data_IF_484379126350
#
_entry.id   IF_484379126350
#
_cell.length_a   1.000
_cell.length_b   1.000
_cell.length_c   1.000
_cell.angle_alpha   90.00
_cell.angle_beta   90.00
_cell.angle_gamma   90.00
#
_symmetry.space_group_name_H-M   'P 1'
#
loop_
_entity.id
_entity.type
_entity.pdbx_description
1 polymer ?
#
# COMPACT_ATOMS: atom_id res chain seq x y z
N UNK A 1 -17.55 -9.04 37.60
CA UNK A 1 -18.65 -8.38 36.54
C UNK A 1 -17.80 -7.40 35.47
N UNK A 2 -16.73 -7.33 34.66
CA UNK A 2 -16.00 -6.70 34.28
C UNK A 2 -16.92 -5.61 33.31
N UNK A 3 -17.30 -4.11 33.50
CA UNK A 3 -17.77 -3.58 32.98
C UNK A 3 -17.59 -3.00 31.48
N UNK A 4 -18.05 -2.65 30.61
CA UNK A 4 -17.54 -2.69 28.87
C UNK A 4 -16.78 -1.25 28.55
N UNK A 5 -15.51 -1.54 28.78
CA UNK A 5 -15.06 -0.52 27.86
C UNK A 5 -15.74 0.22 26.91
N UNK A 6 -16.16 1.46 27.40
CA UNK A 6 -16.99 2.15 26.06
C UNK A 6 -15.99 3.20 25.51
N UNK A 7 -15.28 3.18 24.72
CA UNK A 7 -14.28 3.96 23.84
C UNK A 7 -14.84 5.28 23.87
N UNK A 8 -14.57 6.35 24.31
CA UNK A 8 -14.85 7.61 24.01
C UNK A 8 -14.91 7.52 22.26
N UNK A 9 -16.20 8.11 21.82
CA UNK A 9 -16.90 8.08 20.67
C UNK A 9 -15.82 9.49 20.28
N UNK A 10 -15.47 10.58 21.03
CA UNK A 10 -14.60 11.78 20.79
C UNK A 10 -13.01 11.32 19.77
N UNK A 11 -12.48 10.35 20.09
CA UNK A 11 -11.06 9.79 19.39
C UNK A 11 -11.73 9.10 17.89
N UNK A 12 -12.64 8.82 17.83
CA UNK A 12 -12.92 8.79 16.14
C UNK A 12 -12.98 9.89 15.70
N UNK A 13 -13.82 11.14 16.25
CA UNK A 13 -14.21 12.22 15.82
C UNK A 13 -12.60 13.16 15.30
N UNK A 14 -12.12 12.87 15.89
CA UNK A 14 -10.58 13.87 15.91
C UNK A 14 -10.04 13.34 14.40
N UNK A 15 -10.42 12.03 13.93
CA UNK A 15 -10.10 11.58 12.61
C UNK A 15 -10.61 11.41 11.38
N UNK A 16 -11.77 12.24 11.46
CA UNK A 16 -12.38 12.50 10.34
C UNK A 16 -13.13 14.14 9.86
N UNK A 17 -12.00 15.38 9.86
CA UNK A 17 -12.97 16.63 9.77
C UNK A 17 -14.37 16.11 8.22
N UNK A 18 -15.42 16.81 8.98
CA UNK A 18 -16.34 16.86 8.14
C UNK A 18 -15.65 17.17 6.94
N UNK A 19 -15.60 16.42 5.59
CA UNK A 19 -15.65 17.16 4.16
C UNK A 19 -16.93 18.04 4.22
N UNK A 20 -16.16 19.65 4.31
CA UNK A 20 -17.13 20.26 3.58
C UNK A 20 -17.36 20.40 2.17
N UNK A 21 -18.28 20.41 1.53
CA UNK A 21 -18.98 20.15 0.23
C UNK A 21 -18.22 20.95 -0.71
N UNK A 22 -16.90 21.11 -1.44
CA UNK A 22 -15.89 21.99 -2.17
C UNK A 22 -16.74 21.42 -3.71
N UNK A 23 -17.75 22.66 -3.96
CA UNK A 23 -17.88 23.08 -5.28
C UNK A 23 -17.30 23.08 -5.95
N UNK A 24 -17.12 22.37 -7.68
CA UNK A 24 -16.43 23.01 -8.90
C UNK A 24 -14.79 22.39 -8.88
N UNK A 25 -14.68 21.07 -7.81
CA UNK A 25 -13.37 20.36 -7.83
C UNK A 25 -12.87 20.09 -9.74
N UNK A 26 -12.23 20.67 -10.07
CA UNK A 26 -11.60 19.92 -11.40
C UNK A 26 -11.96 18.71 -11.48
N UNK A 27 -11.88 18.25 -12.44
CA UNK A 27 -11.87 16.67 -12.96
C UNK A 27 -10.23 16.28 -12.34
N UNK A 28 -10.24 15.58 -11.57
CA UNK A 28 -8.63 15.11 -11.09
C UNK A 28 -8.11 14.12 -12.48
N UNK A 29 -6.68 14.80 -12.67
CA UNK A 29 -6.06 14.29 -14.09
C UNK A 29 -6.27 12.92 -13.84
N UNK A 30 -6.71 11.96 -13.20
CA UNK A 30 -5.99 10.51 -13.32
C UNK A 30 -7.59 9.86 -13.70
N UNK A 31 -8.83 10.85 -13.79
CA UNK A 31 -10.30 10.04 -14.43
C UNK A 31 -10.05 9.88 -16.09
N UNK A 32 -9.35 10.77 -16.62
CA UNK A 32 -8.47 10.87 -18.05
C UNK A 32 -7.91 9.58 -18.49
N UNK A 33 -7.33 8.93 -17.46
CA UNK A 33 -6.32 7.52 -17.61
C UNK A 33 -7.43 6.54 -18.39
N UNK A 34 -7.19 6.40 -19.71
CA UNK A 34 -7.38 5.00 -20.19
C UNK A 34 -6.77 3.96 -19.73
N UNK A 35 -6.91 2.92 -19.89
CA UNK A 35 -6.67 1.26 -19.40
C UNK A 35 -4.96 0.84 -19.66
N UNK A 36 -4.78 1.40 -21.50
CA UNK A 36 -3.44 1.07 -22.29
C UNK A 36 -2.89 2.08 -21.76
N UNK A 37 -2.69 3.67 -21.13
CA UNK A 37 -2.07 4.64 -20.39
C UNK A 37 -1.28 3.95 -19.19
N UNK A 38 -2.65 2.99 -18.36
CA UNK A 38 -2.51 3.01 -17.06
C UNK A 38 -1.13 1.31 -16.73
N UNK A 39 -1.36 0.74 -17.75
CA UNK A 39 -0.60 -0.27 -18.24
C UNK A 39 0.60 0.08 -18.35
N UNK A 40 0.73 0.80 -19.22
CA UNK A 40 2.22 1.71 -19.48
C UNK A 40 2.60 2.62 -18.09
N UNK A 41 2.09 3.29 -17.32
CA UNK A 41 2.61 3.91 -16.35
C UNK A 41 2.83 2.99 -15.06
N UNK A 42 2.16 1.95 -14.83
CA UNK A 42 2.41 1.19 -13.85
C UNK A 42 3.52 0.26 -13.49
N UNK A 43 4.27 0.26 -14.72
CA UNK A 43 5.40 0.05 -15.41
C UNK A 43 6.52 0.49 -14.09
N UNK A 44 6.63 1.96 -14.27
CA UNK A 44 7.03 2.44 -13.57
C UNK A 44 7.39 2.39 -12.16
N UNK A 45 6.46 1.87 -11.31
CA UNK A 45 6.32 1.25 -10.26
C UNK A 45 6.50 0.46 -9.52
N UNK A 46 7.44 -0.52 -10.31
CA UNK A 46 7.65 -1.59 -9.77
C UNK A 46 9.24 -1.64 -9.17
N UNK A 47 9.63 -2.90 -8.75
CA UNK A 47 10.87 -3.41 -8.57
C UNK A 47 11.54 -2.26 -7.36
N UNK A 48 11.10 -1.32 -6.54
CA UNK A 48 11.55 -0.38 -5.32
C UNK A 48 12.85 -1.47 -4.66
N UNK A 49 13.66 -0.99 -5.36
CA UNK A 49 15.17 -1.79 -4.27
C UNK A 49 14.69 -1.78 -3.13
N UNK A 50 15.12 -2.99 -2.11
CA UNK A 50 14.84 -3.09 -0.41
C UNK A 50 16.39 -3.09 -0.49
N UNK A 51 17.15 -3.54 -0.93
CA UNK A 51 19.00 -3.24 -1.03
C UNK A 51 19.26 -2.03 -1.43
N UNK A 52 20.05 -1.02 -0.57
CA UNK A 52 20.92 -0.02 -1.25
C UNK A 52 21.58 -0.20 -2.66
N UNK A 53 22.47 -1.53 -2.35
CA UNK A 53 23.27 -1.97 -3.77
C UNK A 53 22.76 -1.57 -5.11
N UNK A 54 21.38 -1.72 -5.06
CA UNK A 54 20.93 -2.18 -6.47
C UNK A 54 20.02 -0.89 -6.81
N UNK A 55 20.23 0.12 -6.33
CA UNK A 55 19.26 1.45 -6.22
C UNK A 55 20.06 2.20 -7.43
N UNK A 56 21.22 2.01 -7.92
CA UNK A 56 21.95 2.39 -9.49
C UNK A 56 21.54 1.98 -10.70
N UNK A 57 21.22 0.77 -10.85
CA UNK A 57 20.87 0.30 -12.04
C UNK A 57 18.93 -0.24 -11.72
N UNK A 58 18.36 0.04 -10.88
CA UNK A 58 16.86 0.34 -10.87
C UNK A 58 16.45 1.88 -11.13
N UNK A 59 17.24 2.99 -10.84
CA UNK A 59 16.97 4.49 -11.19
C UNK A 59 17.46 4.63 -12.55
N UNK A 60 18.38 3.70 -12.89
CA UNK A 60 18.73 3.78 -14.75
C UNK A 60 17.30 2.86 -15.26
N UNK A 61 16.77 2.34 -14.84
CA UNK A 61 15.89 1.00 -15.42
C UNK A 61 14.37 1.98 -15.28
N UNK A 62 13.92 2.99 -14.60
CA UNK A 62 13.30 4.08 -14.36
C UNK A 62 13.27 5.04 -15.38
N UNK A 63 14.77 5.56 -15.32
CA UNK A 63 14.53 6.53 -15.87
C UNK A 63 14.36 6.47 -17.71
N UNK A 64 14.85 5.26 -17.92
CA UNK A 64 14.35 4.71 -19.69
C UNK A 64 12.78 4.63 -19.68
N UNK A 65 12.58 3.61 -18.50
CA UNK A 65 10.96 3.25 -18.46
C UNK A 65 9.79 4.68 -18.62
N UNK A 66 10.67 5.71 -17.65
CA UNK A 66 9.85 6.62 -17.80
C UNK A 66 9.90 7.35 -19.86
N UNK A 67 10.81 7.48 -20.02
CA UNK A 67 11.03 8.10 -21.46
C UNK A 67 10.64 7.25 -22.61
N UNK A 68 10.05 6.30 -22.32
CA UNK A 68 8.97 5.08 -23.01
C UNK A 68 7.99 5.73 -22.91
N UNK A 69 7.11 5.89 -22.05
CA UNK A 69 6.04 6.82 -21.52
C UNK A 69 5.66 7.44 -23.06
N UNK A 70 4.11 7.51 -22.85
CA UNK A 70 3.73 8.42 -24.23
C UNK A 70 3.26 9.41 -23.67
N UNK A 71 3.46 10.94 -24.40
CA UNK A 71 3.91 12.38 -24.44
C UNK A 71 2.77 12.77 -23.37
N UNK A 72 1.60 12.04 -23.29
CA UNK A 72 0.43 11.83 -22.76
C UNK A 72 0.72 11.96 -20.61
N UNK A 73 2.13 11.34 -20.80
CA UNK A 73 2.03 11.08 -19.19
C UNK A 73 3.40 11.15 -18.85
N UNK A 74 4.43 11.85 -19.68
CA UNK A 74 5.66 12.99 -19.42
C UNK A 74 5.14 13.98 -19.26
N UNK A 75 6.27 14.77 -18.70
CA UNK A 75 6.29 15.86 -18.72
C UNK A 75 7.05 16.71 -19.48
N UNK A 76 6.29 17.38 -20.35
CA UNK A 76 7.18 17.89 -21.72
C UNK A 76 8.03 19.90 -21.09
N UNK A 77 7.78 19.70 -19.66
CA UNK A 77 8.88 20.40 -19.12
C UNK A 77 9.34 19.94 -17.64
N UNK A 78 11.11 19.52 -17.90
CA UNK A 78 11.61 18.80 -16.98
C UNK A 78 11.87 20.45 -16.33
N UNK A 79 10.83 21.07 -15.16
CA UNK A 79 11.63 21.68 -14.47
C UNK A 79 12.38 21.44 -13.50
N UNK A 80 13.45 21.96 -13.11
CA UNK A 80 14.45 21.87 -11.89
C UNK A 80 14.02 21.53 -11.08
N UNK A 81 14.71 20.16 -10.55
CA UNK A 81 13.96 19.93 -9.18
C UNK A 81 13.80 20.80 -8.02
N UNK A 82 13.05 21.41 -7.78
CA UNK A 82 13.32 22.32 -6.05
C UNK A 82 13.31 21.66 -5.26
N UNK A 83 13.98 21.40 -4.76
CA UNK A 83 13.92 21.12 -3.39
C UNK A 83 13.95 22.26 -2.32
N UNK A 84 13.27 22.38 -1.08
CA UNK A 84 13.80 23.77 -0.28
C UNK A 84 14.95 23.23 0.45
N UNK A 85 15.22 24.31 1.49
CA UNK A 85 16.90 24.23 1.97
C UNK A 85 16.31 22.98 3.53
N UNK A 86 15.22 22.23 3.47
CA UNK A 86 15.05 21.48 4.14
C UNK A 86 15.21 20.34 3.20
N UNK A 87 15.40 19.68 2.54
CA UNK A 87 15.65 18.53 1.14
C UNK A 87 14.18 18.26 1.13
N UNK A 88 13.22 18.70 1.37
CA UNK A 88 11.69 18.67 1.11
C UNK A 88 11.53 18.98 -0.35
N UNK A 89 10.55 17.98 -1.15
CA UNK A 89 10.00 18.80 -2.24
C UNK A 89 8.93 19.72 -2.50
N UNK A 90 9.08 20.95 -3.25
CA UNK A 90 8.41 21.82 -3.62
C UNK A 90 7.20 21.20 -3.92
N UNK A 91 5.99 21.62 -3.34
CA UNK A 91 4.11 21.61 -3.95
C UNK A 91 4.30 20.93 -5.54
N UNK A 92 3.67 20.27 -5.72
CA UNK A 92 3.69 19.60 -7.34
C UNK A 92 4.56 19.60 -7.76
N UNK A 93 5.95 19.30 -7.01
CA UNK A 93 7.23 18.80 -7.92
C UNK A 93 7.21 17.45 -7.54
N UNK A 94 8.19 16.45 -8.30
CA UNK A 94 9.06 14.98 -8.19
C UNK A 94 10.41 15.48 -8.33
N UNK A 95 10.96 14.09 -7.33
CA UNK A 95 12.17 14.08 -7.36
C UNK A 95 13.02 13.97 -8.00
N UNK A 96 14.78 13.78 -8.15
CA UNK A 96 15.32 13.98 -9.76
C UNK A 96 14.64 13.01 -10.56
N UNK A 97 14.90 11.31 -9.77
CA UNK A 97 14.49 9.96 -10.50
C UNK A 97 12.94 9.88 -11.32
N UNK A 98 12.07 11.18 -11.19
CA UNK A 98 10.57 10.83 -11.59
C UNK A 98 10.24 11.91 -11.84
N UNK A 99 11.05 12.74 -12.23
CA UNK A 99 10.62 14.64 -12.65
C UNK A 99 10.13 14.52 -14.41
N UNK A 100 10.54 13.19 -14.46
CA UNK A 100 10.28 12.81 -16.09
C UNK A 100 8.65 12.14 -16.10
N UNK A 101 7.82 12.56 -15.08
CA UNK A 101 6.48 11.80 -14.88
C UNK A 101 5.83 12.99 -15.20
N UNK A 102 4.18 13.16 -15.60
CA UNK A 102 3.77 14.28 -15.23
C UNK A 102 3.46 14.52 -13.68
N UNK A 103 3.49 15.53 -13.10
CA UNK A 103 3.49 15.64 -11.68
C UNK A 103 2.19 15.65 -10.96
N UNK A 104 1.17 16.43 -11.90
CA UNK A 104 -0.52 16.92 -11.56
C UNK A 104 -1.41 15.13 -11.34
N UNK A 105 -1.10 14.46 -12.27
CA UNK A 105 -1.24 13.05 -12.14
C UNK A 105 -0.80 12.15 -11.24
N UNK A 106 0.54 12.01 -11.12
CA UNK A 106 1.10 11.36 -9.81
C UNK A 106 0.47 11.87 -8.73
N UNK A 107 0.73 13.34 -8.38
CA UNK A 107 -0.11 13.86 -6.82
C UNK A 107 -1.71 13.46 -7.41
N UNK A 108 -2.48 12.93 -7.97
CA UNK A 108 -3.76 12.95 -8.20
C UNK A 108 -3.98 11.45 -7.93
N UNK A 109 -3.21 10.84 -8.45
CA UNK A 109 -2.95 9.29 -8.04
C UNK A 109 -2.59 9.09 -6.80
N UNK A 110 -1.75 9.53 -6.11
CA UNK A 110 -1.37 9.67 -4.39
C UNK A 110 -2.20 9.72 -3.82
N UNK A 111 -2.60 10.94 -4.23
CA UNK A 111 -3.93 11.96 -2.86
C UNK A 111 -4.95 10.83 -2.81
N UNK A 112 -5.39 9.96 -4.29
CA UNK A 112 -6.30 8.72 -3.58
C UNK A 112 -6.13 7.83 -3.03
N UNK A 113 -4.89 6.85 -3.25
CA UNK A 113 -3.82 6.23 -3.15
C UNK A 113 -4.04 6.60 -1.05
N UNK A 114 -3.61 7.28 -0.78
CA UNK A 114 -3.84 7.83 0.44
C UNK A 114 -4.68 8.23 1.30
N UNK A 115 -6.04 8.60 0.39
CA UNK A 115 -7.47 8.59 1.19
C UNK A 115 -7.76 7.22 1.37
N UNK A 116 -7.68 5.90 0.42
CA UNK A 116 -7.78 4.90 0.73
C UNK A 116 -7.37 4.42 1.90
N UNK A 117 -5.50 4.25 1.99
CA UNK A 117 -5.17 3.68 3.37
C UNK A 117 -5.43 4.22 4.61
N UNK A 118 -5.65 5.88 4.44
CA UNK A 118 -5.58 6.67 5.60
C UNK A 118 -7.15 6.57 6.28
N UNK A 119 -8.24 6.10 5.77
CA UNK A 119 -9.42 6.59 5.98
C UNK A 119 -10.85 5.64 5.00
N UNK A 120 -10.36 5.21 3.90
CA UNK A 120 -11.19 4.45 2.97
C UNK A 120 -11.36 3.03 3.80
N UNK A 121 -10.54 2.25 3.41
CA UNK A 121 -10.25 0.88 3.58
C UNK A 121 -10.17 0.50 5.25
N UNK A 122 -9.65 1.33 6.11
CA UNK A 122 -9.56 1.37 7.40
C UNK A 122 -10.88 1.59 7.93
N UNK A 123 -11.80 2.39 7.79
CA UNK A 123 -13.23 2.28 8.09
C UNK A 123 -14.27 1.33 7.67
N UNK A 124 -13.53 0.39 6.48
CA UNK A 124 -14.51 -0.59 6.18
C UNK A 124 -13.95 -1.57 6.89
N UNK A 125 -12.61 -1.88 7.09
CA UNK A 125 -12.27 -2.79 7.97
C UNK A 125 -12.37 -3.17 9.48
N UNK A 126 -12.43 -2.10 10.17
CA UNK A 126 -12.47 -2.04 11.30
C UNK A 126 -13.70 -2.88 12.19
N UNK A 127 -14.76 -2.67 11.78
CA UNK A 127 -15.67 -3.52 12.31
C UNK A 127 -15.73 -4.96 11.91
N UNK A 128 -14.89 -5.11 10.77
CA UNK A 128 -14.54 -6.86 10.03
C UNK A 128 -13.70 -7.12 11.17
N UNK A 129 -12.51 -6.57 11.63
CA UNK A 129 -11.73 -7.40 11.95
C UNK A 129 -12.17 -7.19 13.78
N UNK A 130 -12.74 -6.47 14.23
CA UNK A 130 -12.55 -5.90 15.48
C UNK A 130 -13.87 -6.84 16.06
N UNK A 131 -15.13 -6.81 15.33
CA UNK A 131 -16.97 -7.21 15.74
C UNK A 131 -17.14 -8.52 15.33
N UNK A 132 -16.66 -8.43 13.36
CA UNK A 132 -17.63 -9.64 12.70
C UNK A 132 -16.76 -10.87 12.96
N UNK A 133 -15.12 -10.59 12.77
CA UNK A 133 -14.51 -11.88 12.58
C UNK A 133 -13.84 -11.71 10.96
N UNK A 134 -12.73 -12.43 10.71
CA UNK A 134 -12.46 -13.18 9.63
C UNK A 134 -11.55 -14.57 9.83
N UNK A 135 -11.36 -15.42 9.30
CA UNK A 135 -10.05 -16.73 9.78
C UNK A 135 -8.85 -16.02 9.63
N UNK A 136 -8.12 -16.36 10.65
CA UNK A 136 -6.73 -15.93 10.68
C UNK A 136 -5.94 -15.58 9.71
N UNK A 137 -5.64 -16.57 8.78
CA UNK A 137 -5.15 -16.20 7.63
C UNK A 137 -5.69 -15.11 6.29
N UNK A 138 -7.03 -14.64 6.36
CA UNK A 138 -7.50 -13.49 5.90
C UNK A 138 -7.05 -12.29 5.84
N UNK A 139 -7.39 -12.44 7.95
CA UNK A 139 -7.12 -11.20 8.37
C UNK A 139 -5.28 -11.19 8.27
N UNK A 140 -4.95 -11.82 8.15
CA UNK A 140 -3.42 -11.94 8.34
C UNK A 140 -3.17 -11.11 7.07
N UNK A 141 -3.64 -11.63 5.94
CA UNK A 141 -3.36 -10.93 4.40
C UNK A 141 -3.76 -9.60 4.86
N UNK A 142 -5.34 -9.12 5.21
CA UNK A 142 -5.58 -7.74 4.92
C UNK A 142 -5.11 -6.31 6.34
N UNK A 143 -4.11 -7.23 6.80
CA UNK A 143 -3.60 -6.27 8.12
C UNK A 143 -2.12 -6.22 7.42
N UNK A 144 -1.73 -6.25 6.40
CA UNK A 144 -0.83 -6.21 5.73
C UNK A 144 -0.37 -4.28 5.24
N UNK A 145 -1.32 -3.83 5.33
CA UNK A 145 -1.90 -2.50 5.17
C UNK A 145 -1.67 -1.57 6.31
N UNK A 146 -1.58 -2.12 7.72
CA UNK A 146 -1.39 -1.65 8.91
C UNK A 146 -0.10 -0.31 8.72
N UNK A 147 1.20 -1.20 8.76
CA UNK A 147 2.25 -0.29 8.58
C UNK A 147 2.36 0.48 7.62
N UNK A 148 2.01 0.39 6.80
CA UNK A 148 2.31 1.62 5.32
C UNK A 148 1.66 2.61 5.69
N UNK A 149 1.34 2.97 6.57
CA UNK A 149 1.11 4.36 7.21
C UNK A 149 2.51 5.15 7.44
N UNK A 150 2.86 4.29 7.84
CA UNK A 150 4.94 4.87 8.51
C UNK A 150 5.56 5.60 7.29
N UNK A 151 4.96 5.48 6.32
CA UNK A 151 5.78 6.22 4.91
C UNK A 151 5.52 7.50 4.90
N UNK A 152 4.70 8.00 5.39
CA UNK A 152 3.89 9.32 5.44
C UNK A 152 3.63 9.85 6.48
N UNK A 153 3.59 9.58 7.80
CA UNK A 153 2.88 9.57 9.37
C UNK A 153 4.69 9.60 10.11
N UNK A 154 5.35 10.40 10.20
CA UNK A 154 6.35 10.71 11.21
C UNK A 154 6.28 10.18 12.67
N UNK A 155 5.01 10.21 13.26
CA UNK A 155 3.95 9.88 14.18
C UNK A 155 3.46 8.66 14.55
N UNK A 156 3.87 7.83 13.21
CA UNK A 156 3.25 6.49 13.39
C UNK A 156 3.78 5.45 14.39
N UNK A 157 3.18 4.67 15.59
CA UNK A 157 2.81 4.13 15.99
C UNK A 157 2.06 3.01 15.93
N UNK A 158 3.26 1.84 15.78
CA UNK A 158 2.27 0.39 15.20
C UNK A 158 1.66 -0.19 16.09
N UNK A 159 1.80 -0.33 17.51
CA UNK A 159 1.40 -0.24 18.82
C UNK A 159 -0.04 0.46 18.79
N UNK A 160 -0.03 1.39 18.46
CA UNK A 160 -1.42 2.63 19.07
C UNK A 160 -2.74 1.89 17.73
N UNK A 161 -1.62 1.60 15.93
CA UNK A 161 -2.49 1.14 15.21
C UNK A 161 -3.52 -0.16 15.45
N UNK A 162 -2.75 -1.06 16.17
CA UNK A 162 -3.00 -2.61 15.83
C UNK A 162 -4.32 -2.49 16.80
N UNK A 163 -5.14 -3.65 15.72
CA UNK A 163 -6.35 -3.79 16.60
C UNK A 163 -6.39 -4.49 18.50
N UNK A 164 -7.12 -4.40 19.26
CA UNK A 164 -6.98 -4.81 20.37
C UNK A 164 -7.13 -6.94 19.96
N UNK A 165 -6.31 -7.67 20.95
CA UNK A 165 -5.86 -8.57 21.31
C UNK A 165 -4.39 -9.36 19.75
N UNK A 166 -4.31 -8.28 18.81
CA UNK A 166 -3.71 -8.55 17.81
C UNK A 166 -2.15 -8.36 18.48
N UNK A 167 -1.05 -8.85 17.52
CA UNK A 167 0.38 -8.65 17.68
C UNK A 167 0.38 -7.51 16.31
N UNK A 168 1.26 -6.09 16.69
CA UNK A 168 1.44 -5.36 15.62
C UNK A 168 2.66 -6.35 14.83
N UNK A 169 2.39 -5.49 13.66
CA UNK A 169 3.07 -6.13 12.11
C UNK A 169 4.02 -4.91 11.99
N UNK A 170 5.20 -5.31 12.46
CA UNK A 170 6.47 -4.22 12.96
C UNK A 170 7.57 -4.65 11.10
N UNK A 171 7.74 -3.42 10.71
CA UNK A 171 8.47 -3.54 9.52
C UNK A 171 9.15 -2.67 8.79
N UNK A 172 10.27 -2.33 8.66
CA UNK A 172 11.16 -1.53 8.62
C UNK A 172 10.81 -0.79 7.29
N UNK A 173 10.70 -1.64 6.23
CA UNK A 173 10.38 -1.25 4.36
C UNK A 173 9.21 -0.46 4.58
N UNK A 174 8.65 -0.28 5.51
CA UNK A 174 7.79 0.97 5.52
C UNK A 174 8.29 2.74 6.25
N UNK A 175 9.82 2.91 6.50
CA UNK A 175 10.01 3.71 7.22
C UNK A 175 9.97 5.05 6.27
N UNK A 176 9.68 6.35 6.88
CA UNK A 176 9.31 7.56 6.66
C UNK A 176 10.12 7.61 5.10
N UNK A 177 9.35 8.70 4.67
CA UNK A 177 9.73 8.87 2.69
C UNK A 177 10.20 10.20 3.21
N UNK A 178 11.83 10.65 3.47
CA UNK A 178 11.77 12.12 3.83
C UNK A 178 11.75 12.89 2.74
N UNK A 179 11.77 12.71 1.36
CA UNK A 179 11.77 13.55 -0.06
C UNK A 179 10.46 13.55 0.00
N UNK A 180 9.11 12.70 0.74
CA UNK A 180 7.95 12.92 0.18
C UNK A 180 7.62 13.00 -0.99
N UNK A 181 8.10 12.47 -2.13
CA UNK A 181 7.96 12.13 -3.64
C UNK A 181 7.45 11.13 -3.44
N UNK A 182 5.57 11.76 -3.99
CA UNK A 182 4.25 10.64 -4.21
C UNK A 182 4.95 9.71 -5.11
N UNK A 183 5.42 9.57 -6.37
CA UNK A 183 6.05 8.63 -7.17
C UNK A 183 7.07 7.47 -6.39
N UNK A 184 7.70 8.05 -5.34
CA UNK A 184 8.84 6.99 -4.50
C UNK A 184 7.47 6.19 -3.76
N UNK A 185 6.71 6.55 -2.60
CA UNK A 185 5.83 6.16 -2.28
C UNK A 185 4.99 4.91 -2.83
N UNK A 186 4.37 5.51 -4.02
CA UNK A 186 3.36 4.73 -4.80
C UNK A 186 4.26 3.44 -5.65
N UNK A 187 5.76 3.72 -6.04
CA UNK A 187 7.10 2.84 -5.79
C UNK A 187 7.06 1.68 -5.06
N UNK A 188 6.97 2.41 -4.11
CA UNK A 188 7.70 1.35 -2.69
C UNK A 188 6.13 0.14 -2.26
N UNK A 189 4.74 0.94 -2.56
CA UNK A 189 3.80 0.21 -2.74
C UNK A 189 3.62 -0.72 -3.53
N UNK A 190 3.77 -0.20 -5.04
CA UNK A 190 4.04 -0.83 -6.32
C UNK A 190 4.96 -1.99 -6.23
N UNK A 191 5.91 -1.99 -5.60
CA UNK A 191 6.74 -3.75 -5.13
C UNK A 191 6.22 -4.50 -3.91
N UNK A 192 5.29 -4.36 -3.46
CA UNK A 192 4.79 -5.21 -2.24
C UNK A 192 3.43 -5.97 -2.82
N UNK A 193 3.68 -7.29 -3.03
CA UNK A 193 2.25 -7.64 -3.31
C UNK A 193 1.60 -8.23 -2.50
N UNK A 194 1.90 -8.23 -1.34
CA UNK A 194 1.11 -8.40 0.04
C UNK A 194 0.62 -7.27 0.08
N UNK A 195 0.87 -5.96 0.05
CA UNK A 195 -0.27 -5.04 0.66
C UNK A 195 -0.67 -4.34 -0.77
N UNK A 196 -0.52 -4.64 -2.04
CA UNK A 196 -0.95 -4.53 -3.45
C UNK A 196 -2.33 -5.52 -3.39
N UNK A 197 -2.19 -7.00 -2.93
CA UNK A 197 -3.25 -7.89 -2.89
C UNK A 197 -4.40 -6.94 -1.37
N UNK A 198 -3.63 -6.78 -0.29
CA UNK A 198 -4.86 -6.35 0.81
C UNK A 198 -5.29 -5.20 0.28
N UNK A 199 -4.49 -4.26 -0.66
CA UNK A 199 -5.24 -3.42 -1.06
C UNK A 199 -6.25 -2.84 -2.17
N UNK A 200 -6.24 -3.85 -3.08
CA UNK A 200 -7.18 -4.12 -3.85
C UNK A 200 -8.35 -4.90 -2.73
N UNK A 201 -8.29 -5.83 -2.48
CA UNK A 201 -9.20 -6.59 -1.27
C UNK A 201 -10.13 -5.46 -0.87
N UNK A 202 -9.55 -5.06 -0.23
CA UNK A 202 -9.90 -3.19 0.44
C UNK A 202 -11.20 -2.84 -0.50
N UNK A 203 -10.32 -2.52 -1.51
CA UNK A 203 -11.31 -1.33 -2.72
C UNK A 203 -12.39 -2.50 -3.30
N UNK A 204 -12.13 -3.66 -3.70
CA UNK A 204 -13.19 -4.27 -4.01
C UNK A 204 -14.56 -4.78 -2.94
N UNK A 205 -14.02 -5.00 -1.59
CA UNK A 205 -14.71 -4.96 -0.70
C UNK A 205 -15.39 -3.77 -0.39
N UNK A 206 -14.89 -2.40 -0.09
CA UNK A 206 -15.47 -1.26 0.11
C UNK A 206 -16.50 -0.46 -0.83
N UNK A 207 -16.42 -0.60 -2.14
CA UNK A 207 -17.07 -0.40 -2.88
C UNK A 207 -18.34 -0.93 -3.70
N UNK A 208 -19.06 -0.21 -3.74
CA UNK A 208 -20.34 -0.62 -4.44
C UNK A 208 -20.05 -1.84 -6.12
N UNK A 209 -21.03 -2.93 -6.09
CA UNK A 209 -20.93 -3.54 -7.01
C UNK A 209 -20.76 -3.26 -8.05
N UNK A 210 -21.59 -2.08 -8.60
CA UNK A 210 -21.93 -1.11 -9.36
C UNK A 210 -20.76 -0.74 -9.90
N UNK A 211 -19.66 0.13 -9.43
CA UNK A 211 -18.75 0.53 -8.79
C UNK A 211 -17.47 0.07 -9.61
N UNK A 212 -17.22 -1.20 -8.72
CA UNK A 212 -16.25 -2.08 -9.45
C UNK A 212 -16.75 -3.22 -10.89
N UNK A 213 -17.82 -3.36 -10.71
CA UNK A 213 -18.23 -4.04 -11.87
C UNK A 213 -17.84 -5.71 -11.80
N UNK A 214 -17.56 -6.07 -12.95
CA UNK A 214 -17.22 -7.92 -12.92
C UNK A 214 -15.14 -7.86 -12.48
N UNK A 215 -15.23 -9.17 -12.21
CA UNK A 215 -13.27 -8.93 -11.79
C UNK A 215 -12.80 -9.20 -13.20
N UNK A 216 -13.10 -9.81 -14.40
CA UNK A 216 -12.57 -9.50 -15.76
C UNK A 216 -12.66 -8.09 -16.18
N UNK A 217 -13.75 -7.27 -15.62
CA UNK A 217 -13.91 -6.10 -16.40
C UNK A 217 -14.30 -4.95 -15.40
N UNK A 218 -13.56 -4.79 -14.55
CA UNK A 218 -13.36 -3.80 -13.66
C UNK A 218 -13.97 -2.24 -14.14
N UNK A 219 -14.63 -1.36 -13.80
CA UNK A 219 -15.49 0.04 -14.16
C UNK A 219 -14.85 0.56 -13.96
N UNK A 220 -13.99 0.98 -12.64
CA UNK A 220 -13.43 1.88 -12.27
C UNK A 220 -11.92 1.90 -11.76
N UNK A 221 -11.19 3.13 -12.69
CA UNK A 221 -10.22 3.53 -12.95
C UNK A 221 -9.07 3.12 -11.69
N UNK A 222 -9.61 3.51 -10.61
CA UNK A 222 -8.42 3.10 -9.52
C UNK A 222 -8.38 1.62 -9.01
N UNK A 223 -9.44 0.88 -9.33
CA UNK A 223 -9.12 -0.67 -9.38
C UNK A 223 -8.92 -0.95 -10.00
N UNK A 224 -8.73 -0.97 -11.48
CA UNK A 224 -7.84 -1.08 -12.60
C UNK A 224 -6.34 -0.92 -12.07
N UNK A 225 -5.78 0.39 -11.52
CA UNK A 225 -4.44 0.94 -11.55
C UNK A 225 -3.98 0.21 -10.27
N UNK A 226 -4.62 -0.43 -9.33
CA UNK A 226 -4.23 -1.62 -8.39
C UNK A 226 -4.11 -3.15 -8.98
N UNK A 227 -5.06 -3.11 -9.55
CA UNK A 227 -5.11 -4.48 -10.34
C UNK A 227 -3.73 -4.60 -11.12
N UNK A 228 -3.34 -4.09 -12.26
CA UNK A 228 -2.39 -3.65 -12.92
C UNK A 228 -1.38 -3.36 -12.65
N UNK A 229 -1.33 -3.22 -11.51
CA UNK A 229 0.02 -3.24 -10.39
C UNK A 229 0.39 -4.42 -10.06
N UNK A 230 -0.82 -5.06 -9.54
CA UNK A 230 -0.70 -6.31 -8.92
C UNK A 230 -0.38 -7.92 -9.69
N UNK A 231 -1.04 -7.91 -11.07
CA UNK A 231 -0.81 -8.77 -12.60
C UNK A 231 0.50 -8.49 -12.88
N UNK A 232 1.47 -7.59 -12.33
CA UNK A 232 2.97 -7.11 -13.02
C UNK A 232 3.82 -8.27 -12.20
N UNK A 233 3.63 -8.73 -11.15
CA UNK A 233 4.22 -9.82 -10.35
C UNK A 233 4.31 -11.41 -11.03
N UNK A 234 5.16 -12.14 -10.83
CA UNK A 234 5.81 -13.38 -11.70
C UNK A 234 3.91 -14.57 -11.16
N UNK A 235 3.74 -13.93 -9.74
CA UNK A 235 2.03 -14.99 -9.35
C UNK A 235 0.53 -13.86 -9.66
N UNK A 236 0.73 -12.59 -10.54
CA UNK A 236 0.04 -11.58 -10.35
C UNK A 236 -1.33 -11.84 -10.80
N UNK A 237 -2.05 -12.70 -11.59
CA UNK A 237 -3.02 -13.19 -11.79
C UNK A 237 -3.70 -13.82 -10.93
N UNK A 238 -3.16 -14.99 -10.33
CA UNK A 238 -3.52 -15.94 -9.01
C UNK A 238 -3.78 -14.86 -7.80
N UNK A 239 -2.82 -14.01 -7.38
CA UNK A 239 -3.24 -12.74 -6.20
C UNK A 239 -4.30 -11.95 -6.87
N UNK A 240 -4.56 -11.63 -7.87
CA UNK A 240 -5.89 -10.91 -8.11
C UNK A 240 -7.36 -11.63 -8.18
N UNK A 241 -7.08 -12.78 -8.45
CA UNK A 241 -7.70 -13.46 -8.07
C UNK A 241 -8.07 -13.60 -6.58
N UNK A 242 -7.82 -14.52 -5.98
CA UNK A 242 -7.88 -14.39 -4.28
C UNK A 242 -8.13 -13.13 -3.58
N UNK A 243 -7.62 -12.10 -4.35
CA UNK A 243 -7.76 -10.82 -3.65
C UNK A 243 -9.08 -10.78 -3.72
N UNK A 244 -9.52 -10.62 -4.62
CA UNK A 244 -10.99 -10.66 -5.49
C UNK A 244 -11.89 -11.33 -4.56
N UNK A 245 -11.58 -12.58 -4.29
CA UNK A 245 -12.41 -13.27 -3.45
C UNK A 245 -12.73 -12.97 -2.22
N UNK A 246 -11.01 -12.78 -1.75
CA UNK A 246 -10.98 -11.88 -0.27
C UNK A 246 -12.03 -10.79 -0.01
N UNK A 247 -11.93 -9.66 -1.17
CA UNK A 247 -12.38 -8.30 -0.92
C UNK A 247 -14.11 -8.70 -1.10
N UNK A 248 -14.32 -9.90 -1.64
CA UNK A 248 -16.12 -10.23 -1.90
C UNK A 248 -16.79 -11.40 -0.55
N UNK A 249 -15.84 -11.77 0.32
CA UNK A 249 -15.56 -12.16 1.04
C UNK A 249 -15.81 -11.27 2.69
N UNK A 250 -14.66 -10.42 2.45
CA UNK A 250 -15.28 -8.97 3.33
C UNK A 250 -16.33 -8.35 3.30
N UNK A 251 -16.43 -8.06 1.66
CA UNK A 251 -18.01 -7.79 2.03
C UNK A 251 -19.31 -8.43 2.82
N UNK A 252 -19.21 -8.99 2.15
CA UNK A 252 -20.31 -10.51 2.53
C UNK A 252 -20.46 -10.52 4.64
N UNK A 253 -19.40 -10.62 4.90
CA UNK A 253 -18.97 -10.24 6.17
C UNK A 253 -19.59 -8.90 7.15
N UNK A 254 -19.11 -8.25 6.68
CA UNK A 254 -19.72 -6.61 6.76
C UNK A 254 -21.01 -6.43 6.82
N UNK A 255 -21.51 -7.06 5.86
CA UNK A 255 -23.06 -6.70 5.09
C UNK A 255 -23.57 -8.21 6.18
N UNK A 256 -23.57 -9.06 6.39
CA UNK A 256 -24.02 -9.76 8.06
C UNK A 256 -23.78 -8.92 8.77
N UNK A 257 -22.88 -8.94 9.11
CA UNK A 257 -22.34 -7.78 10.73
C UNK A 257 -23.47 -6.31 10.95
N UNK A 258 -23.75 -5.78 9.47
CA UNK A 258 -24.62 -4.46 9.49
C UNK A 258 -25.95 -5.20 9.79
N UNK A 259 -26.27 -6.04 9.42
CA UNK A 259 -27.74 -7.13 9.61
C UNK A 259 -28.37 -7.79 10.63
N UNK A 260 -27.47 -7.65 11.55
CA UNK A 260 -27.42 -8.37 12.82
C UNK A 260 -27.72 -7.09 13.44
N UNK A 261 -26.51 -5.89 13.50
CA UNK A 261 -27.19 -4.47 14.11
C UNK A 261 -27.93 -4.05 14.00
N UNK A 262 -28.72 -4.33 12.41
CA UNK A 262 -30.01 -3.47 12.77
C UNK A 262 -31.23 -4.52 13.69
N UNK A 263 -31.29 -5.91 13.76
CA UNK A 263 -31.71 -6.39 14.08
C UNK A 263 -31.86 -6.43 15.68
N UNK A 264 -30.43 -6.40 16.51
CA UNK A 264 -30.19 -6.24 17.72
C UNK A 264 -31.09 -4.83 18.12
N UNK A 265 -31.12 -3.68 17.30
CA UNK A 265 -31.32 -2.71 17.54
C UNK A 265 -32.92 -2.60 17.73
N UNK A 266 -33.19 -3.32 16.44
CA UNK A 266 -34.99 -3.41 16.73
C UNK A 266 -35.77 -3.94 17.57
N UNK A 267 -35.00 -4.61 18.15
CA UNK A 267 -35.51 -5.57 19.86
C UNK A 267 -35.54 -4.54 20.99
N UNK A 268 -35.01 -3.66 20.36
CA UNK A 268 -34.95 -2.83 22.36
C UNK A 268 -35.25 -1.38 22.25
N UNK A 269 -36.15 -0.96 21.32
CA UNK A 269 -36.82 0.53 21.01
C UNK A 269 -37.72 0.54 21.48
N UNK A 270 -38.56 -0.34 21.57
CA UNK A 270 -40.26 -0.47 22.48
C UNK A 270 -40.57 -1.31 23.55
N UNK A 271 -39.21 -2.93 23.81
CA UNK A 271 -39.88 -3.83 24.38
C UNK A 271 -41.33 -4.83 24.01
N UNK A 272 -42.23 -4.33 23.33
CA UNK A 272 -42.96 -4.68 22.36
C UNK A 272 -42.51 -5.71 21.51
N UNK A 273 -42.15 -6.65 22.15
CA UNK A 273 -42.11 -8.09 20.62
C UNK A 273 -43.08 -7.63 20.00
N UNK A 274 -42.84 -6.94 18.51
CA UNK A 274 -43.70 -7.16 17.44
C UNK A 274 -44.65 -8.57 17.41
N UNK A 275 -45.36 -9.05 17.98
CA UNK A 275 -46.08 -10.20 17.52
C UNK A 275 -46.37 -10.15 15.87
N UNK A 276 -45.03 -10.63 15.18
CA UNK A 276 -44.96 -11.09 13.83
C UNK A 276 -46.90 -11.84 14.28
N UNK A 277 -47.87 -11.58 13.54
CA UNK A 277 -48.51 -12.58 13.15
C UNK A 277 -48.17 -13.87 12.24
N UNK A 278 -47.83 -14.42 13.37
CA UNK A 278 -48.34 -16.11 12.67
C UNK A 278 -49.23 -16.39 12.00
N UNK A 279 -48.74 -16.12 11.02
CA UNK A 279 -49.82 -16.88 9.45
C UNK A 279 -49.53 -18.33 9.47
N UNK A 280 -50.43 -18.70 10.26
CA UNK A 280 -50.47 -20.06 10.25
C UNK A 280 -51.02 -20.24 8.70
N UNK A 281 -50.68 -21.08 7.85
CA UNK A 281 -50.73 -22.39 6.54
C UNK A 281 -49.78 -22.19 5.71
N UNK A 282 -48.45 -23.19 5.89
CA UNK A 282 -48.72 -24.58 4.96
C UNK A 282 -47.34 -25.02 5.61
N UNK A 283 -47.75 -26.48 5.34
CA UNK A 283 -46.20 -27.42 6.15
C UNK A 283 -45.69 -27.30 5.34
N UNK A 284 -44.28 -27.69 6.33
CA UNK A 284 -42.80 -28.01 5.42
C UNK A 284 -43.00 -29.37 4.84
N UNK A 285 -42.82 -29.91 3.73
CA UNK A 285 -42.28 -31.32 3.43
C UNK A 285 -40.44 -31.36 4.17
N UNK A 286 -40.53 -32.32 4.38
CA UNK A 286 -39.16 -32.71 4.93
C UNK A 286 -38.18 -32.70 3.50
N UNK A 287 -37.22 -32.18 3.58
CA UNK A 287 -35.79 -32.42 3.28
C UNK A 287 -34.66 -31.55 3.73
N UNK A 288 -34.51 -31.70 4.81
CA UNK A 288 -33.24 -31.21 5.65
C UNK A 288 -31.83 -32.06 4.84
N UNK A 289 -31.25 -31.16 4.12
CA UNK A 289 -29.62 -31.62 3.85
C UNK A 289 -28.97 -31.21 5.03
N UNK A 290 -28.91 -31.87 6.02
CA UNK A 290 -27.87 -31.47 6.66
C UNK A 290 -26.36 -31.57 6.14
N UNK A 291 -25.70 -30.67 5.95
CA UNK A 291 -24.15 -30.30 6.20
C UNK A 291 -23.91 -30.10 7.08
N UNK A 292 -23.19 -31.30 7.34
CA UNK A 292 -22.18 -31.62 8.72
C UNK A 292 -21.09 -30.79 8.44
N UNK A 293 -21.00 -29.98 8.94
CA UNK A 293 -19.33 -29.17 8.86
C UNK A 293 -18.70 -29.40 10.05
N UNK A 294 -18.63 -30.77 10.25
CA UNK A 294 -17.65 -31.08 11.95
C UNK A 294 -16.68 -31.88 11.23
N UNK A 295 -16.60 -32.73 10.09
CA UNK A 295 -15.41 -33.44 9.33
C UNK A 295 -14.20 -32.43 8.35
N UNK A 296 -14.01 -31.70 8.21
CA UNK A 296 -12.73 -31.10 7.63
C UNK A 296 -12.27 -29.94 8.21
N UNK A 297 -10.79 -30.29 8.78
CA UNK A 297 -10.23 -29.70 9.22
C UNK A 297 -9.48 -30.46 10.26
N UNK A 298 -8.52 -31.54 10.94
CA UNK A 298 -7.81 -32.51 10.95
C UNK A 298 -6.55 -31.98 9.97
N UNK A 299 -6.33 -30.55 10.52
CA UNK A 299 -4.30 -30.36 9.81
C UNK A 299 -4.11 -29.78 10.99
N UNK A 300 -3.68 -30.66 11.65
CA UNK A 300 -2.60 -30.29 13.25
C UNK A 300 -1.21 -30.98 12.51
N UNK A 301 0.01 -31.01 12.26
CA UNK A 301 1.56 -31.76 12.27
C UNK A 301 1.80 -31.69 10.87
N UNK A 302 1.40 -30.58 10.36
CA UNK A 302 3.38 -29.73 10.24
C UNK A 302 3.69 -28.56 9.57
N UNK A 303 3.63 -28.11 10.61
CA UNK A 303 4.27 -26.63 10.51
C UNK A 303 5.64 -26.81 11.21
N UNK A 304 6.46 -27.25 10.28
CA UNK A 304 7.90 -27.04 10.20
C UNK A 304 7.88 -25.23 9.58
N UNK A 305 8.65 -24.79 10.27
CA UNK A 305 9.01 -23.09 10.14
C UNK A 305 9.35 -23.30 8.69
N UNK A 306 9.02 -22.60 8.30
CA UNK A 306 9.46 -21.55 7.36
C UNK A 306 10.48 -20.38 7.69
N UNK A 307 11.68 -21.02 8.20
CA UNK A 307 12.83 -19.79 8.70
C UNK A 307 13.39 -19.68 6.78
N UNK A 308 14.33 -18.63 6.78
CA UNK A 308 15.14 -17.91 5.54
C UNK A 308 15.44 -19.13 5.19
N UNK A 309 15.99 -18.96 3.97
CA UNK A 309 17.08 -20.04 3.47
C UNK A 309 18.61 -18.97 3.48
N UNK A 310 19.06 -19.01 4.50
CA UNK A 310 20.48 -18.74 4.14
C UNK A 310 21.36 -19.19 3.23
N UNK A 311 21.48 -18.95 1.96
CA UNK A 311 22.51 -19.18 0.93
C UNK A 311 23.79 -19.09 1.98
N UNK A 312 24.33 -20.25 2.15
CA UNK A 312 25.63 -20.73 2.52
C UNK A 312 26.46 -22.02 2.15
N UNK A 313 26.74 -21.57 0.73
CA UNK A 313 27.85 -22.93 0.29
C UNK A 313 29.48 -21.87 0.40
N UNK A 314 30.04 -21.73 1.18
CA UNK A 314 31.30 -22.03 1.59
C UNK A 314 32.20 -22.82 0.77
N UNK A 315 33.03 -22.46 -0.29
CA UNK A 315 33.77 -23.79 -0.83
C UNK A 315 35.22 -23.19 0.57
N UNK A 316 35.10 -24.79 0.70
CA UNK A 316 36.50 -24.52 1.49
C UNK A 316 37.93 -24.59 0.41
N UNK A 317 38.63 -24.07 0.68
CA UNK A 317 39.93 -23.96 -0.67
C UNK A 317 41.11 -23.99 0.29
N UNK A 318 41.51 -24.96 0.81
CA UNK A 318 43.14 -25.53 1.61
C UNK A 318 43.88 -24.08 1.51
N UNK A 319 44.87 -24.22 2.98
CA UNK A 319 45.88 -23.30 3.12
C UNK A 319 46.75 -24.09 2.36
N UNK A 320 47.84 -22.90 2.37
CA UNK A 320 49.11 -23.48 1.95
C UNK A 320 49.94 -21.85 2.35
N UNK A 321 50.56 -22.41 3.20
CA UNK A 321 51.85 -21.47 3.87
C UNK A 321 52.81 -21.16 2.91
N UNK A 322 53.22 -19.89 3.16
CA UNK A 322 54.70 -19.17 2.50
C UNK A 322 54.85 -18.06 2.86
N UNK A 323 55.77 -18.22 3.48
CA UNK A 323 56.84 -16.77 3.81
C UNK A 323 57.08 -15.99 2.78
N UNK A 324 57.21 -14.92 3.46
CA UNK A 324 58.74 -13.67 3.60
C UNK A 324 58.33 -12.58 3.48
N UNK A 325 59.28 -11.96 4.53
CA UNK A 325 59.49 -10.36 4.61
C UNK A 325 59.70 -9.96 3.58
N UNK A 326 59.72 -8.24 3.40
CA UNK A 326 60.42 -7.25 3.42
C UNK A 326 59.43 -6.36 3.11
N UNK A 327 59.70 -4.71 3.87
CA UNK A 327 60.40 -4.23 4.06
C UNK A 327 60.51 -3.45 2.96
N UNK A 328 60.15 -1.74 2.77
CA UNK A 328 60.68 -0.20 1.98
C UNK A 328 59.88 0.57 2.99
N UNK A 329 59.80 1.40 3.83
CA UNK A 329 59.44 2.68 3.98
C UNK A 329 59.77 3.77 2.46
N UNK A 330 58.73 4.75 2.48
CA UNK A 330 58.86 5.96 1.93
C UNK A 330 58.05 6.75 2.85
N UNK A 331 58.96 7.97 3.69
CA UNK A 331 58.26 9.18 4.12
C UNK A 331 58.56 10.16 3.00
N UNK A 332 57.48 10.45 2.80
CA UNK A 332 57.56 12.14 2.34
C UNK A 332 56.30 12.76 2.59
N UNK A 333 56.93 14.05 3.76
CA UNK A 333 55.78 15.15 3.72
C UNK A 333 56.12 16.35 2.72
N UNK A 334 55.07 17.10 3.12
CA UNK A 334 55.12 18.16 1.65
C UNK A 334 55.17 18.77 0.87
N UNK A 335 54.06 19.09 0.69
CA UNK A 335 54.60 20.62 -0.01
C UNK A 335 53.41 21.51 -0.40
N UNK A 336 53.04 22.12 -0.02
CA UNK A 336 51.94 23.44 -0.12
C UNK A 336 52.11 24.30 -1.58
N UNK A 337 50.43 24.65 -1.81
CA UNK A 337 50.64 25.59 -3.39
C UNK A 337 49.24 26.13 -3.59
N UNK A 338 49.45 27.02 -3.11
CA UNK A 338 48.39 28.52 -3.39
C UNK A 338 48.74 29.11 -4.67
N UNK A 339 47.75 28.89 -5.79
CA UNK A 339 48.33 29.53 -7.04
C UNK A 339 46.17 29.87 -7.65
N UNK A 340 45.81 31.01 -7.22
CA UNK A 340 44.39 31.67 -7.88
C UNK A 340 45.41 32.72 -9.10
N UNK A 341 44.48 32.75 -10.58
CA UNK A 341 44.91 33.50 -11.52
C UNK A 341 43.42 34.42 -11.81
N UNK A 342 43.45 35.16 -11.21
CA UNK A 342 42.95 36.27 -12.07
C UNK A 342 42.37 36.71 -13.39
N UNK A 343 41.29 37.09 -13.88
CA UNK A 343 41.36 37.12 -15.90
C UNK A 343 39.77 38.28 -15.32
N UNK A 344 40.77 39.90 -15.52
CA UNK A 344 40.19 40.44 -16.43
C UNK A 344 38.76 40.73 -17.13
N UNK A 345 38.27 41.37 -16.57
CA UNK A 345 36.86 42.14 -16.91
C UNK A 345 37.22 42.93 -18.74
N UNK A 346 35.79 42.68 -19.17
CA UNK A 346 36.15 43.29 -20.47
C UNK A 346 35.37 44.61 -20.08
N UNK A 347 35.46 45.71 -20.49
CA UNK A 347 35.00 47.27 -20.67
C UNK A 347 34.45 46.71 -21.97
N UNK A 348 33.50 47.01 -22.19
CA UNK A 348 32.56 47.29 -23.38
C UNK A 348 32.64 48.90 -23.73
N UNK A 349 32.82 49.36 -24.58
CA UNK A 349 32.60 50.95 -25.23
C UNK A 349 31.46 51.04 -25.82
N UNK A 350 30.43 52.10 -25.46
CA UNK A 350 29.75 52.77 -25.83
C UNK A 350 29.55 53.93 -26.20
#
# INVERSE_FOLDING_TARGET
>A
MNAPFIMPVAALTALYPTSTSHAGRPRAPYQCLDNSKIKKLVIVFRNYPSDPANADEYWRTIKHTIQDLPTSLRSLIVLATSTDASGKLKPGKLCTHHNGLRADLIYSIWAWVKHELDSGIGIFLYPILVKAGLPMLQEWKVRQLEPVQRMWRRDFDALEQTPEGRQPIISDKWSYQENQCPACMLARIGSDTQVLSALYAGMVGRYSSKKVGKKDKSRSNRVNFIRYLLKQSDSGEKLVDESWDLGKEMKRVREGWREHQRDSVRVNFYGRKSRSSISSSSQPRDSCILINTSELFDLNDNVKSFADPQDSSFVACSANTGCTESGIGVDISDLAGTGKPLRRSRLVNL
#
